data_IF_155782674881
#
_entry.id   IF_155782674881
#
_cell.length_a   1.000
_cell.length_b   1.000
_cell.length_c   1.000
_cell.angle_alpha   90.00
_cell.angle_beta   90.00
_cell.angle_gamma   90.00
#
_symmetry.space_group_name_H-M   'P 1'
#
loop_
_entity.id
_entity.type
_entity.pdbx_description
1 polymer ?
#
# COMPACT_ATOMS: atom_id res chain seq x y z
N UNK A 1 42.29 16.75 -28.74
CA UNK A 1 42.66 15.59 -27.74
C UNK A 1 40.65 15.22 -27.68
N UNK A 2 40.50 13.99 -27.06
CA UNK A 2 41.28 13.17 -27.00
C UNK A 2 39.96 12.02 -26.24
N UNK A 3 39.67 11.29 -27.03
CA UNK A 3 38.43 10.24 -25.94
C UNK A 3 39.10 9.07 -25.72
N UNK A 4 39.30 8.52 -24.41
CA UNK A 4 39.99 7.47 -24.01
C UNK A 4 39.52 5.92 -25.05
N UNK A 5 39.92 4.91 -25.77
CA UNK A 5 40.10 4.17 -25.93
C UNK A 5 39.74 3.13 -24.71
N UNK A 6 38.79 2.10 -24.33
CA UNK A 6 38.61 0.97 -23.43
C UNK A 6 38.46 -0.32 -24.89
N UNK A 7 39.51 -1.16 -24.91
CA UNK A 7 39.91 -2.05 -25.19
C UNK A 7 38.94 -3.60 -25.28
N UNK A 8 38.80 -3.95 -25.88
CA UNK A 8 38.06 -5.31 -25.65
C UNK A 8 36.44 -5.39 -26.13
N UNK A 9 35.46 -5.32 -27.13
CA UNK A 9 34.69 -6.29 -27.15
C UNK A 9 34.94 -6.82 -28.45
N UNK A 10 34.97 -8.29 -28.54
CA UNK A 10 35.25 -8.89 -30.03
C UNK A 10 34.15 -9.29 -30.78
N UNK A 11 33.84 -8.29 -32.00
CA UNK A 11 33.06 -8.77 -33.23
C UNK A 11 32.38 -10.21 -33.00
N UNK A 12 31.11 -10.43 -32.23
CA UNK A 12 30.30 -11.48 -32.24
C UNK A 12 29.18 -10.55 -33.39
N UNK A 13 28.97 -11.81 -34.13
CA UNK A 13 27.62 -10.84 -34.89
C UNK A 13 26.32 -10.53 -33.28
N UNK A 14 26.27 -9.10 -33.16
CA UNK A 14 25.22 -9.22 -32.35
C UNK A 14 23.74 -9.75 -32.81
N UNK A 15 22.97 -10.46 -32.30
CA UNK A 15 21.86 -10.66 -32.87
C UNK A 15 20.96 -8.70 -32.27
N UNK A 16 20.05 -8.28 -33.29
CA UNK A 16 19.62 -7.74 -33.23
C UNK A 16 18.78 -7.70 -31.98
N UNK A 17 18.53 -6.20 -31.24
CA UNK A 17 18.05 -6.43 -29.67
C UNK A 17 16.99 -6.70 -29.74
N UNK A 18 15.95 -7.42 -29.25
CA UNK A 18 14.36 -7.60 -29.08
C UNK A 18 14.05 -5.87 -28.42
N UNK A 19 13.16 -5.59 -29.41
CA UNK A 19 12.14 -4.26 -29.21
C UNK A 19 11.60 -4.44 -27.22
N UNK A 20 11.68 -3.54 -26.72
CA UNK A 20 11.53 -3.69 -24.94
C UNK A 20 9.91 -3.74 -25.41
N UNK A 21 9.12 -4.67 -24.05
CA UNK A 21 7.80 -4.46 -23.93
C UNK A 21 7.00 -2.88 -23.57
N UNK A 22 6.48 -2.21 -24.08
CA UNK A 22 6.46 -0.92 -23.46
C UNK A 22 4.98 -1.46 -22.18
N UNK A 23 5.37 -1.43 -21.22
CA UNK A 23 4.44 -2.06 -20.02
C UNK A 23 3.23 -0.22 -20.01
N UNK A 24 2.20 -0.95 -20.10
CA UNK A 24 1.25 0.67 -20.17
C UNK A 24 1.29 0.86 -18.26
N UNK A 25 2.06 1.95 -18.04
CA UNK A 25 1.96 2.67 -16.42
C UNK A 25 1.01 3.33 -16.15
N UNK A 26 -0.53 2.85 -17.08
CA UNK A 26 -1.91 2.88 -16.53
C UNK A 26 -2.21 3.15 -14.65
N UNK A 27 -3.24 3.99 -14.77
CA UNK A 27 -3.39 4.06 -13.41
C UNK A 27 -4.48 2.50 -12.73
N UNK A 28 -3.50 2.36 -11.82
CA UNK A 28 -4.28 1.02 -10.91
C UNK A 28 -5.65 1.27 -10.40
N UNK A 29 -6.46 0.48 -10.75
CA UNK A 29 -7.59 0.80 -10.10
C UNK A 29 -7.66 1.06 -8.47
N UNK A 30 -8.41 1.47 -7.76
CA UNK A 30 -8.21 1.58 -6.61
C UNK A 30 -8.29 0.77 -5.49
N UNK A 31 -7.40 0.73 -4.49
CA UNK A 31 -6.46 -0.14 -3.26
C UNK A 31 -5.73 -1.09 -3.93
N UNK A 32 -4.98 -0.30 -5.38
CA UNK A 32 -4.06 -1.63 -5.81
C UNK A 32 -2.80 -0.38 -6.30
N UNK A 33 -1.74 -1.13 -6.32
CA UNK A 33 -0.84 -0.18 -6.55
C UNK A 33 0.41 -1.25 -7.28
N UNK A 34 1.80 -0.23 -7.97
CA UNK A 34 3.07 -0.82 -8.68
C UNK A 34 2.32 -1.19 -9.91
N UNK A 35 3.80 -1.53 -10.81
CA UNK A 35 3.85 -1.96 -11.80
C UNK A 35 2.53 -3.26 -12.24
N UNK A 36 2.53 -3.75 -11.20
CA UNK A 36 1.46 -4.96 -11.39
C UNK A 36 0.31 -4.72 -11.13
N UNK A 37 -0.28 -3.96 -10.83
CA UNK A 37 -1.16 -3.35 -9.57
C UNK A 37 -1.64 -4.38 -8.17
N UNK A 38 -0.63 -4.55 -7.84
CA UNK A 38 -0.68 -5.43 -6.56
C UNK A 38 -1.69 -4.71 -5.53
N UNK A 39 -2.77 -5.51 -4.89
CA UNK A 39 -3.35 -4.97 -3.96
C UNK A 39 -2.53 -4.60 -2.61
N UNK A 40 -2.97 -3.30 -2.59
CA UNK A 40 -2.17 -2.67 -0.79
C UNK A 40 -2.35 -3.29 -0.15
N UNK A 41 -1.26 -3.44 1.03
CA UNK A 41 -1.10 -4.35 2.64
C UNK A 41 -2.53 -4.09 3.26
N UNK A 42 -2.45 -4.60 4.21
CA UNK A 42 -3.13 -4.34 5.65
C UNK A 42 -2.38 -3.17 5.94
N UNK A 43 -3.38 -2.49 6.06
CA UNK A 43 -2.55 -0.66 7.16
C UNK A 43 -2.42 0.22 6.00
N UNK A 44 -2.38 0.13 4.29
CA UNK A 44 -1.85 1.05 3.61
C UNK A 44 -3.48 0.81 2.68
N UNK A 45 -3.86 1.88 1.98
CA UNK A 45 -4.86 2.03 0.59
C UNK A 45 -4.03 2.87 -0.51
N UNK A 46 -5.20 2.64 -1.54
CA UNK A 46 -4.76 3.60 -2.77
C UNK A 46 -6.22 4.07 -3.20
N UNK A 47 -6.20 5.90 -3.00
CA UNK A 47 -7.49 6.41 -3.42
C UNK A 47 -8.00 5.87 -4.93
N UNK A 48 -8.79 6.19 -4.82
CA UNK A 48 -9.20 6.36 -6.54
C UNK A 48 -8.58 7.64 -7.51
N UNK A 49 -8.06 6.67 -8.70
CA UNK A 49 -7.35 7.97 -9.30
C UNK A 49 -8.47 9.21 -9.68
N UNK A 50 -7.91 10.50 -9.20
CA UNK A 50 -8.61 11.63 -9.53
C UNK A 50 -8.02 11.86 -10.61
N UNK A 51 -8.75 12.70 -11.75
CA UNK A 51 -8.48 12.68 -12.86
C UNK A 51 -7.49 13.73 -13.18
N UNK A 52 -6.67 13.95 -12.28
CA UNK A 52 -5.47 14.50 -12.61
C UNK A 52 -4.27 13.84 -12.64
N UNK A 53 -3.25 13.86 -13.52
CA UNK A 53 -2.23 13.56 -13.97
C UNK A 53 -1.03 12.97 -13.04
N UNK A 54 -1.20 12.32 -11.87
CA UNK A 54 -0.99 12.52 -11.03
C UNK A 54 -0.36 10.66 -10.62
N UNK A 55 0.01 10.57 -11.67
CA UNK A 55 0.75 8.53 -12.03
C UNK A 55 1.67 8.44 -11.18
N UNK A 56 2.01 9.18 -10.52
CA UNK A 56 2.98 9.03 -8.86
C UNK A 56 2.04 8.03 -7.85
N UNK A 57 0.94 9.08 -7.36
CA UNK A 57 0.11 8.50 -6.31
C UNK A 57 -0.45 7.12 -6.76
N UNK A 58 -0.55 6.45 -7.72
CA UNK A 58 -1.35 5.12 -8.17
C UNK A 58 -0.55 4.19 -7.85
N UNK A 59 1.17 4.45 -8.20
CA UNK A 59 2.21 3.28 -8.07
C UNK A 59 2.25 3.22 -6.29
N UNK A 60 1.91 4.03 -5.58
CA UNK A 60 2.53 3.67 -4.42
C UNK A 60 1.31 3.80 -3.52
N UNK A 61 1.47 2.63 -2.07
CA UNK A 61 0.25 2.55 -1.06
C UNK A 61 0.51 3.53 0.14
N UNK A 62 -0.40 4.56 0.38
CA UNK A 62 -0.19 5.06 1.58
C UNK A 62 -0.72 4.28 2.48
N UNK A 63 0.46 4.95 4.00
CA UNK A 63 -0.47 4.33 5.40
C UNK A 63 -1.55 5.16 5.66
N UNK A 64 -2.57 3.74 6.32
CA UNK A 64 -3.71 4.40 6.55
C UNK A 64 -3.18 4.79 8.57
N UNK A 65 -4.43 6.00 9.14
CA UNK A 65 -3.74 6.43 10.31
C UNK A 65 -5.06 6.82 11.21
N UNK A 66 -5.75 5.62 11.05
CA UNK A 66 -7.07 5.87 11.51
C UNK A 66 -7.51 5.00 12.80
N UNK A 67 -6.47 3.70 12.91
CA UNK A 67 -6.81 2.97 14.01
C UNK A 67 -5.97 3.56 15.39
N UNK A 68 -6.91 3.12 16.54
CA UNK A 68 -5.87 3.35 17.79
C UNK A 68 -4.30 1.92 18.02
N UNK A 69 -3.36 2.39 19.27
CA UNK A 69 -2.28 2.02 18.79
C UNK A 69 -2.70 0.50 19.21
N UNK A 70 -3.12 -0.15 19.75
CA UNK A 70 -4.11 -1.91 20.39
C UNK A 70 -4.37 -2.56 19.28
N UNK A 71 -4.98 -1.66 18.15
CA UNK A 71 -5.78 -2.62 17.28
C UNK A 71 -5.38 -3.00 15.81
N UNK A 72 -5.26 -3.71 15.26
CA UNK A 72 -5.15 -3.97 14.17
C UNK A 72 -5.81 -3.68 12.68
N UNK A 73 -5.04 -3.96 11.59
CA UNK A 73 -5.44 -3.43 10.33
C UNK A 73 -5.79 -4.84 9.70
N UNK A 74 -7.02 -5.07 9.39
CA UNK A 74 -7.30 -6.15 8.69
C UNK A 74 -7.75 -6.58 7.24
N UNK A 75 -8.03 -5.21 6.31
CA UNK A 75 -8.46 -5.38 5.21
C UNK A 75 -7.15 -4.94 4.21
N UNK A 76 -6.97 -5.69 2.86
CA UNK A 76 -6.19 -5.44 1.51
C UNK A 76 -6.48 -4.90 0.97
N UNK A 77 -6.32 -4.34 -0.13
CA UNK A 77 -6.31 -3.55 -1.22
C UNK A 77 -7.50 -2.66 -0.96
N UNK A 78 -7.59 -1.14 0.37
CA UNK A 78 -8.13 -0.52 0.84
C UNK A 78 -8.12 0.83 -0.19
N UNK A 79 -9.05 1.11 -0.04
CA UNK A 79 -9.43 2.56 -1.44
C UNK A 79 -9.62 3.90 -0.30
N UNK A 80 -9.23 4.10 0.55
CA UNK A 80 -8.72 5.32 1.74
C UNK A 80 -8.47 5.15 2.56
N UNK A 81 -8.04 6.41 3.26
CA UNK A 81 -7.53 6.30 4.72
C UNK A 81 -7.95 6.15 5.50
N UNK A 82 -9.69 5.50 5.42
CA UNK A 82 -10.13 5.06 7.15
C UNK A 82 -10.07 3.01 6.24
N UNK A 83 -9.06 2.69 6.72
CA UNK A 83 -8.89 1.61 7.05
C UNK A 83 -9.54 0.80 7.99
N UNK A 84 -9.92 -0.52 7.94
CA UNK A 84 -10.73 -1.36 8.57
C UNK A 84 -9.53 -1.63 9.43
N UNK A 85 -10.03 -1.81 10.84
CA UNK A 85 -8.91 -2.13 11.58
C UNK A 85 -9.95 -3.29 12.75
N UNK A 86 -9.19 -4.35 13.63
CA UNK A 86 -9.99 -4.78 14.56
C UNK A 86 -9.27 -4.62 15.85
N UNK A 87 -9.93 -4.99 17.48
CA UNK A 87 -8.91 -5.29 18.50
C UNK A 87 -7.82 -6.47 18.15
N UNK A 88 -7.19 -6.38 18.86
CA UNK A 88 -6.89 -8.40 19.15
C UNK A 88 -8.00 -8.79 19.45
N UNK A 89 -6.97 -10.26 19.31
CA UNK A 89 -7.93 -11.29 20.22
C UNK A 89 -7.87 -11.27 22.14
N UNK A 90 -9.23 -11.37 22.47
CA UNK A 90 -9.72 -11.39 24.10
C UNK A 90 -10.45 -9.91 24.15
N UNK A 91 -10.11 -8.88 23.16
CA UNK A 91 -10.93 -7.44 23.16
C UNK A 91 -12.14 -7.38 22.56
N UNK A 92 -13.19 -6.77 23.44
CA UNK A 92 -14.41 -6.57 22.96
C UNK A 92 -14.38 -5.81 21.62
N UNK A 93 -15.30 -6.11 20.63
CA UNK A 93 -15.12 -6.02 19.00
C UNK A 93 -15.25 -4.64 19.05
N UNK A 94 -14.77 -3.53 18.07
CA UNK A 94 -14.57 -2.47 17.73
C UNK A 94 -15.95 -1.58 17.52
N UNK A 95 -16.89 -1.99 17.50
CA UNK A 95 -18.55 -1.40 17.55
C UNK A 95 -18.64 -0.85 18.64
N UNK A 96 -18.07 -1.45 19.81
CA UNK A 96 -18.26 -1.76 20.46
C UNK A 96 -16.97 -0.98 21.77
N UNK A 97 -16.20 -0.96 20.97
CA UNK A 97 -14.92 -0.58 22.09
C UNK A 97 -13.79 0.14 20.75
N UNK A 98 -14.40 1.26 19.92
CA UNK A 98 -13.52 1.67 19.23
C UNK A 98 -11.94 2.21 19.29
N UNK A 99 -11.56 2.05 20.73
CA UNK A 99 -10.15 2.69 21.18
C UNK A 99 -9.79 1.39 21.48
N UNK A 100 -10.12 0.43 21.85
CA UNK A 100 -9.75 -1.26 21.32
C UNK A 100 -8.89 -1.37 22.94
N UNK A 101 -9.41 -0.58 24.01
CA UNK A 101 -9.27 -1.00 25.48
C UNK A 101 -9.30 -1.92 26.03
N UNK A 102 -8.12 -2.29 27.13
CA UNK A 102 -8.36 -3.93 27.58
C UNK A 102 -10.10 -4.03 28.19
N UNK A 103 -10.29 -5.52 28.11
CA UNK A 103 -11.57 -5.83 28.97
C UNK A 103 -12.01 -5.47 30.51
N UNK A 104 -10.77 -5.02 31.07
CA UNK A 104 -11.27 -4.51 32.68
C UNK A 104 -11.34 -2.58 32.47
N UNK A 105 -10.90 -2.16 31.97
CA UNK A 105 -10.84 -0.76 31.85
C UNK A 105 -12.22 -0.35 31.08
N UNK A 106 -12.73 -1.55 30.11
CA UNK A 106 -13.73 -1.29 29.06
C UNK A 106 -15.21 -1.59 30.43
N UNK A 107 -14.79 -2.53 31.19
CA UNK A 107 -15.81 -3.25 31.62
C UNK A 107 -16.50 -1.95 33.14
N UNK A 108 -15.20 -1.48 33.66
CA UNK A 108 -15.43 -0.44 34.79
C UNK A 108 -15.64 1.14 34.29
N UNK A 109 -15.11 1.26 32.76
CA UNK A 109 -15.74 2.41 32.15
C UNK A 109 -17.62 2.30 31.67
N UNK A 110 -17.89 1.05 31.58
CA UNK A 110 -19.12 1.07 31.20
C UNK A 110 -20.42 0.73 32.71
N UNK A 111 -19.69 0.14 33.16
CA UNK A 111 -20.64 -0.30 34.65
C UNK A 111 -20.22 0.65 35.55
N UNK A 112 -19.01 1.34 36.34
CA UNK A 112 -18.76 1.88 37.52
C UNK A 112 -18.70 3.42 37.21
N UNK A 113 -19.40 3.91 35.96
CA UNK A 113 -20.33 5.52 36.45
C UNK A 113 -20.87 5.89 37.23
#
# INVERSE_FOLDING_TARGET
GGGDASPACGKHPGRPGAEGEKLQLGVCPPGRAGISCAPCASGTYNPPGENDNSTAKFRVCLQCANKPESANYTAVGWLNETCPYACPGGFPPVEVNPDCVDPWTYYFDFFGG
#
